data_IF_253392935969
#
_entry.id   IF_253392935969
#
_cell.length_a   1.000
_cell.length_b   1.000
_cell.length_c   1.000
_cell.angle_alpha   90.00
_cell.angle_beta   90.00
_cell.angle_gamma   90.00
#
_symmetry.space_group_name_H-M   'P 1'
#
loop_
_entity.id
_entity.type
_entity.pdbx_description
1 polymer ?
#
# COMPACT_ATOMS: atom_id res chain seq x y z
N UNK A 1 10.99 -10.61 23.57
CA UNK A 1 11.56 -11.89 23.53
C UNK A 1 12.67 -12.23 22.10
N UNK A 2 12.18 -10.73 21.12
CA UNK A 2 13.09 -10.66 20.09
C UNK A 2 14.45 -10.09 20.15
N UNK A 3 14.68 -9.43 21.07
CA UNK A 3 15.77 -8.81 21.30
C UNK A 3 16.68 -9.79 22.21
N UNK A 4 16.20 -10.77 22.52
CA UNK A 4 16.89 -12.29 23.19
C UNK A 4 17.03 -13.12 22.39
N UNK A 5 16.83 -12.70 21.44
CA UNK A 5 17.01 -14.16 19.80
C UNK A 5 15.77 -14.83 20.58
N UNK A 6 14.67 -15.07 21.41
CA UNK A 6 13.69 -16.23 21.57
C UNK A 6 12.52 -15.78 20.25
N UNK A 7 12.36 -17.17 19.32
CA UNK A 7 11.90 -16.34 18.62
C UNK A 7 10.03 -16.70 18.73
N UNK A 8 9.25 -15.40 19.10
CA UNK A 8 8.02 -15.64 19.53
C UNK A 8 6.91 -14.94 18.22
N UNK A 9 6.00 -15.49 18.58
CA UNK A 9 4.49 -15.05 17.20
C UNK A 9 3.66 -14.49 18.15
N UNK A 10 3.04 -13.20 17.92
CA UNK A 10 2.19 -12.93 18.63
C UNK A 10 0.88 -12.81 17.49
N UNK A 11 -0.07 -13.13 18.36
CA UNK A 11 -1.51 -13.31 17.04
C UNK A 11 -1.69 -12.33 17.22
N UNK A 12 -1.44 -11.17 16.41
CA UNK A 12 -2.26 -9.46 16.02
C UNK A 12 -3.47 -9.62 16.01
N UNK A 13 -4.37 -8.79 16.87
CA UNK A 13 -5.57 -8.40 16.26
C UNK A 13 -5.44 -7.12 15.40
N UNK A 14 -4.46 -6.90 14.47
CA UNK A 14 -4.32 -5.74 13.36
C UNK A 14 -4.92 -6.70 12.38
N UNK A 15 -5.95 -5.98 11.67
CA UNK A 15 -6.65 -6.77 10.84
C UNK A 15 -5.39 -6.51 9.71
N UNK A 16 -5.40 -7.53 8.57
CA UNK A 16 -4.70 -7.99 7.58
C UNK A 16 -4.32 -6.50 6.71
N UNK A 17 -5.93 -6.31 6.17
CA UNK A 17 -5.93 -4.78 5.59
C UNK A 17 -5.40 -3.58 6.39
N UNK A 18 -5.74 -3.60 7.44
CA UNK A 18 -4.62 -2.61 8.11
C UNK A 18 -3.47 -2.48 8.22
N UNK A 19 -2.62 -3.41 7.77
CA UNK A 19 -1.14 -3.27 8.04
C UNK A 19 -0.75 -2.42 7.09
N UNK A 20 1.03 -1.61 6.89
CA UNK A 20 1.10 -0.34 6.46
C UNK A 20 1.53 -0.75 4.81
N UNK A 21 2.22 -2.08 4.59
CA UNK A 21 2.05 -2.09 3.46
C UNK A 21 1.27 -2.40 2.29
N UNK A 22 -0.03 -3.30 3.10
CA UNK A 22 -1.24 -3.55 2.53
C UNK A 22 -2.41 -2.55 2.28
N UNK A 23 -2.51 -1.36 2.85
CA UNK A 23 -2.51 -0.21 2.99
C UNK A 23 -2.22 0.71 1.89
N UNK A 24 -1.11 0.96 1.76
CA UNK A 24 -0.20 1.78 0.61
C UNK A 24 -0.68 1.15 -0.74
N UNK A 25 -0.77 -0.42 -0.63
CA UNK A 25 -0.80 -0.85 -2.04
C UNK A 25 -1.79 -0.79 -2.20
N UNK A 26 -2.87 -1.22 -1.49
CA UNK A 26 -4.22 -0.81 -1.92
C UNK A 26 -4.60 0.48 -2.44
N UNK A 27 -4.40 1.38 -1.67
CA UNK A 27 -4.38 3.16 -2.26
C UNK A 27 -3.59 3.23 -3.62
N UNK A 28 -2.24 2.52 -3.56
CA UNK A 28 -1.87 2.46 -4.86
C UNK A 28 -2.59 1.84 -6.17
N UNK A 29 -3.44 1.03 -5.65
CA UNK A 29 -4.37 0.01 -6.72
C UNK A 29 -5.76 1.01 -6.92
N UNK A 30 -6.19 1.85 -6.07
CA UNK A 30 -6.90 2.72 -5.87
C UNK A 30 -7.06 4.28 -7.15
N UNK A 31 -5.53 4.39 -6.64
CA UNK A 31 -4.78 5.39 -7.94
C UNK A 31 -5.17 4.47 -8.80
N UNK A 32 -4.61 4.02 -9.36
CA UNK A 32 -4.38 3.50 -10.74
C UNK A 32 -5.67 3.57 -11.51
N UNK A 33 -6.64 2.87 -10.33
CA UNK A 33 -8.37 2.87 -11.21
C UNK A 33 -9.10 4.02 -11.27
N UNK A 34 -8.98 5.32 -10.03
CA UNK A 34 -9.49 6.56 -10.21
C UNK A 34 -8.25 7.55 -9.42
N UNK A 35 -7.34 8.06 -10.16
CA UNK A 35 -6.92 9.24 -9.67
C UNK A 35 -7.27 10.32 -8.58
N UNK A 36 -8.73 10.40 -8.92
CA UNK A 36 -9.19 11.76 -8.22
C UNK A 36 -10.23 11.37 -6.92
N UNK A 37 -9.17 10.69 -5.93
CA UNK A 37 -9.06 10.32 -4.68
C UNK A 37 -8.11 10.51 -3.65
N UNK A 38 -8.16 11.99 -3.35
CA UNK A 38 -6.94 12.82 -2.54
C UNK A 38 -6.71 12.02 -1.60
N UNK A 39 -7.53 11.14 -0.84
CA UNK A 39 -6.48 11.05 0.93
C UNK A 39 -5.56 9.65 0.45
N UNK A 40 -5.79 8.61 -0.71
CA UNK A 40 -5.25 7.50 -1.46
C UNK A 40 -3.98 8.40 -1.96
N UNK A 41 -4.31 9.16 -2.79
CA UNK A 41 -3.04 9.93 -3.39
C UNK A 41 -2.03 10.50 -2.78
N UNK A 42 -2.65 11.28 -1.74
CA UNK A 42 -1.03 11.66 -0.33
C UNK A 42 -0.87 10.40 0.38
N UNK A 43 -1.63 9.59 0.34
CA UNK A 43 -0.64 8.45 0.83
C UNK A 43 0.05 7.48 0.42
N UNK A 44 -0.17 7.45 -1.17
CA UNK A 44 0.98 7.07 -1.97
C UNK A 44 2.25 7.66 -2.02
N UNK A 45 1.39 9.28 -2.62
CA UNK A 45 3.03 10.23 -2.54
C UNK A 45 4.02 10.28 -1.53
N UNK A 46 3.82 10.28 -0.29
CA UNK A 46 4.19 9.83 0.80
C UNK A 46 4.85 8.82 1.65
N UNK A 47 4.39 7.68 0.59
CA UNK A 47 5.04 6.52 0.86
C UNK A 47 6.48 6.33 -0.03
N UNK A 48 6.94 4.83 0.07
CA UNK A 48 8.14 4.34 -1.10
C UNK A 48 7.90 4.73 -2.34
N UNK A 49 6.31 4.86 -2.94
CA UNK A 49 6.40 4.96 -4.38
C UNK A 49 6.33 6.78 -4.68
N UNK A 50 6.05 7.47 -3.91
CA UNK A 50 6.60 9.01 -4.08
C UNK A 50 7.57 9.67 -3.49
N UNK A 51 7.75 9.18 -2.23
CA UNK A 51 9.05 9.68 -1.54
C UNK A 51 9.02 10.96 -1.15
N UNK A 52 7.55 11.63 -0.64
CA UNK A 52 7.41 12.95 -0.62
C UNK A 52 7.46 13.08 0.89
N UNK A 53 7.62 13.94 1.79
CA UNK A 53 7.97 14.25 2.98
C UNK A 53 6.43 15.09 2.98
N UNK A 54 5.69 15.41 4.66
CA UNK A 54 4.57 16.24 4.81
C UNK A 54 4.33 17.47 4.19
N UNK A 55 6.07 18.61 4.54
CA UNK A 55 5.93 19.56 3.83
C UNK A 55 5.67 19.61 2.43
N UNK A 56 6.32 19.14 1.52
CA UNK A 56 6.37 18.60 0.21
C UNK A 56 5.25 18.40 -0.25
N UNK A 57 4.35 17.90 0.30
CA UNK A 57 3.05 17.63 0.58
C UNK A 57 2.27 19.07 0.68
N UNK A 58 2.77 19.50 1.59
CA UNK A 58 2.05 21.22 1.94
C UNK A 58 2.47 22.13 0.45
N UNK A 59 3.41 21.87 -0.15
CA UNK A 59 3.99 22.71 -1.23
C UNK A 59 2.56 22.26 -2.63
N UNK A 60 2.44 20.97 -2.39
CA UNK A 60 1.76 20.41 -3.75
C UNK A 60 0.29 20.88 -3.36
N UNK A 61 0.22 21.35 -1.74
CA UNK A 61 -1.77 21.67 -1.58
C UNK A 61 -1.79 22.91 -2.01
N UNK A 62 -0.75 23.99 -1.80
CA UNK A 62 -1.10 25.69 -2.15
C UNK A 62 -0.75 26.42 -3.56
N UNK A 63 -0.70 25.29 -4.04
CA UNK A 63 -0.99 25.47 -5.67
C UNK A 63 -1.97 26.12 -5.64
N UNK A 64 -2.93 25.62 -5.25
CA UNK A 64 -5.01 26.03 -4.80
C UNK A 64 -5.51 25.00 -4.06
N UNK A 65 -5.75 26.10 -3.46
CA UNK A 65 -6.47 25.23 -2.04
C UNK A 65 -8.28 25.09 -2.22
N UNK A 66 -8.59 25.55 -3.31
CA UNK A 66 -9.88 25.34 -3.44
C UNK A 66 -10.21 24.08 -4.54
N UNK A 67 -9.33 24.08 -5.00
CA UNK A 67 -9.31 22.49 -6.07
C UNK A 67 -8.46 21.34 -5.34
N UNK A 68 -9.49 19.96 -6.06
CA UNK A 68 -9.05 18.82 -5.14
C UNK A 68 -7.60 18.76 -5.67
N UNK A 69 -7.10 18.20 -4.33
CA UNK A 69 -5.84 17.74 -4.04
C UNK A 69 -4.78 16.94 -5.59
N UNK A 70 -5.91 16.01 -6.47
CA UNK A 70 -5.39 15.60 -7.40
C UNK A 70 -5.05 16.02 -8.79
N UNK A 71 -5.94 17.24 -9.06
CA UNK A 71 -5.65 18.49 -9.84
C UNK A 71 -4.28 19.24 -9.42
N UNK A 72 -4.59 19.97 -8.53
CA UNK A 72 -2.79 20.28 -7.74
C UNK A 72 -1.33 19.16 -8.39
N UNK A 73 -1.79 18.10 -7.98
CA UNK A 73 -1.07 17.34 -8.52
C UNK A 73 -0.34 17.17 -9.86
N UNK A 74 -1.71 16.64 -10.33
CA UNK A 74 -1.50 16.95 -11.96
C UNK A 74 -0.64 18.33 -12.68
N UNK A 75 -1.03 19.20 -12.06
CA UNK A 75 -0.86 20.50 -12.53
C UNK A 75 0.96 20.72 -12.50
N UNK A 76 1.59 20.09 -11.57
CA UNK A 76 3.06 19.86 -11.52
C UNK A 76 3.74 18.52 -12.00
N UNK A 77 2.33 17.88 -12.86
CA UNK A 77 2.85 16.33 -13.22
C UNK A 77 2.98 16.84 -14.84
N UNK A 78 2.16 17.82 -15.30
CA UNK A 78 2.11 17.72 -17.00
C UNK A 78 3.14 18.62 -17.74
N UNK A 79 3.16 17.60 -18.41
CA UNK A 79 4.41 18.80 -19.92
C UNK A 79 3.45 19.92 -20.25
N UNK A 80 2.41 19.76 -20.49
CA UNK A 80 1.53 20.52 -21.33
C UNK A 80 1.25 22.01 -20.97
N UNK A 81 1.54 22.98 -21.65
CA UNK A 81 2.00 24.48 -21.34
C UNK A 81 0.71 25.05 -20.91
N UNK A 82 -0.89 24.18 -21.44
CA UNK A 82 -1.97 24.74 -21.47
C UNK A 82 -2.31 24.54 -19.42
N UNK A 83 -1.86 23.48 -18.81
CA UNK A 83 -2.28 23.25 -17.23
C UNK A 83 -1.15 24.00 -16.93
N UNK A 84 0.69 24.01 -17.38
CA UNK A 84 1.49 24.51 -16.79
C UNK A 84 1.02 26.12 -16.57
N UNK A 85 0.55 26.66 -17.13
CA UNK A 85 -0.02 28.18 -16.75
C UNK A 85 -1.04 28.38 -15.67
N UNK A 86 -1.43 27.23 -15.34
CA UNK A 86 -2.63 27.26 -13.68
C UNK A 86 -2.02 27.51 -12.90
N UNK A 87 -0.10 27.18 -13.00
CA UNK A 87 0.50 27.31 -11.65
C UNK A 87 1.41 28.48 -11.93
N UNK A 88 1.28 29.97 -10.89
CA UNK A 88 2.70 31.16 -11.38
C UNK A 88 4.02 30.54 -11.30
N UNK A 89 4.32 31.30 -12.30
CA UNK A 89 5.82 31.01 -11.75
C UNK A 89 6.58 31.28 -10.68
N UNK A 90 5.96 32.32 -10.01
CA UNK A 90 6.39 32.23 -8.45
C UNK A 90 6.28 31.06 -7.32
N UNK A 91 5.23 30.08 -7.70
CA UNK A 91 5.63 28.97 -7.28
C UNK A 91 5.93 27.56 -7.81
N UNK A 92 6.62 27.82 -9.25
CA UNK A 92 7.69 26.71 -9.66
C UNK A 92 9.06 27.24 -9.35
N UNK A 93 8.79 28.63 -8.81
CA UNK A 93 10.38 28.86 -8.16
C UNK A 93 10.42 28.49 -7.24
N UNK A 94 9.32 28.30 -6.30
CA UNK A 94 9.65 27.98 -4.84
C UNK A 94 9.94 26.46 -4.77
N UNK A 95 9.28 25.57 -5.78
CA UNK A 95 9.13 23.88 -5.73
C UNK A 95 10.29 23.42 -6.02
N UNK A 96 11.40 23.27 -4.79
CA UNK A 96 12.50 22.54 -4.80
C UNK A 96 12.79 21.54 -5.77
N UNK A 97 14.05 21.44 -6.92
CA UNK A 97 14.01 20.83 -7.68
C UNK A 97 14.33 19.17 -7.51
N UNK A 98 14.42 18.98 -6.17
CA UNK A 98 14.19 17.52 -6.00
C UNK A 98 12.67 17.00 -5.61
N UNK A 99 12.00 17.33 -5.30
CA UNK A 99 10.39 17.39 -5.27
C UNK A 99 10.30 17.23 -6.63
N UNK A 100 10.27 18.03 -7.78
CA UNK A 100 9.77 18.31 -9.36
C UNK A 100 10.78 16.60 -10.04
N UNK A 101 11.86 16.25 -9.71
CA UNK A 101 12.63 15.09 -9.58
C UNK A 101 11.70 13.97 -9.12
N UNK A 102 11.25 13.77 -8.16
CA UNK A 102 10.53 12.94 -7.12
C UNK A 102 9.24 12.82 -7.88
N UNK A 103 8.79 13.79 -8.60
CA UNK A 103 7.15 14.06 -9.06
C UNK A 103 7.09 13.39 -10.70
N UNK A 104 7.95 13.76 -11.08
CA UNK A 104 8.42 13.21 -12.61
C UNK A 104 8.67 11.90 -12.58
N UNK A 105 9.64 11.13 -11.64
CA UNK A 105 9.64 9.97 -11.24
C UNK A 105 8.71 9.00 -11.50
N UNK A 106 7.61 9.08 -10.06
CA UNK A 106 6.64 8.69 -9.73
C UNK A 106 5.27 9.09 -10.99
N UNK A 107 5.24 9.67 -11.58
CA UNK A 107 4.36 9.89 -13.07
C UNK A 107 4.50 9.11 -14.11
N UNK A 108 6.34 9.26 -14.29
CA UNK A 108 6.45 8.34 -15.51
C UNK A 108 5.95 6.69 -15.21
N UNK A 109 6.80 6.16 -14.07
CA UNK A 109 6.09 5.17 -13.33
C UNK A 109 4.45 4.75 -13.44
N UNK A 110 3.63 5.57 -12.78
CA UNK A 110 2.13 6.02 -12.67
C UNK A 110 1.82 5.52 -13.71
N UNK A 111 2.07 6.20 -14.97
CA UNK A 111 1.02 6.18 -16.27
C UNK A 111 1.28 4.66 -16.86
N UNK A 112 2.41 4.86 -16.68
CA UNK A 112 2.96 3.09 -17.52
C UNK A 112 1.94 1.79 -16.70
N UNK A 113 1.87 2.03 -15.35
CA UNK A 113 1.51 1.03 -14.87
C UNK A 113 -0.46 1.34 -14.54
N UNK A 114 -0.72 2.93 -15.14
CA UNK A 114 -2.38 3.03 -15.49
C UNK A 114 -2.61 2.13 -17.03
N UNK A 115 -1.64 2.46 -17.79
CA UNK A 115 -1.89 1.90 -19.10
C UNK A 115 -2.27 0.13 -19.15
N UNK A 116 -0.89 -0.02 -18.37
CA UNK A 116 -1.24 -1.98 -18.10
C UNK A 116 -2.41 -2.17 -16.87
N UNK A 117 -3.22 -1.21 -15.91
CA UNK A 117 -4.13 -1.58 -15.20
C UNK A 117 -5.39 -1.97 -15.99
N UNK A 118 -5.38 -1.27 -17.65
CA UNK A 118 -6.38 -1.51 -17.86
C UNK A 118 -6.78 -2.86 -18.87
N UNK A 119 -5.69 -3.94 -18.71
CA UNK A 119 -5.74 -4.95 -19.67
C UNK A 119 -5.11 -6.36 -18.72
N UNK A 120 -3.89 -6.02 -17.80
CA UNK A 120 -3.36 -6.97 -17.41
C UNK A 120 -4.33 -7.52 -16.15
N UNK A 121 -4.39 -8.95 -15.66
CA UNK A 121 -5.34 -9.41 -14.35
C UNK A 121 -4.61 -8.27 -13.34
N UNK A 122 -5.46 -8.81 -12.13
CA UNK A 122 -4.83 -7.91 -10.38
C UNK A 122 -3.31 -8.31 -10.19
N UNK A 123 -3.11 -9.71 -10.24
CA UNK A 123 -1.78 -10.28 -9.74
C UNK A 123 -0.92 -10.00 -10.15
N UNK A 124 -1.12 -10.16 -12.12
CA UNK A 124 0.13 -9.68 -13.05
C UNK A 124 0.33 -8.28 -12.74
N UNK A 125 -0.43 -7.13 -12.74
CA UNK A 125 -0.23 -5.74 -12.17
C UNK A 125 0.52 -5.47 -10.89
N UNK A 126 0.30 -6.42 -9.86
CA UNK A 126 1.01 -6.18 -8.47
C UNK A 126 2.36 -6.80 -9.07
N UNK A 127 2.68 -8.02 -9.51
CA UNK A 127 3.79 -8.13 -9.97
C UNK A 127 4.46 -6.88 -10.91
N UNK A 128 4.04 -6.42 -11.81
CA UNK A 128 4.39 -5.09 -12.40
C UNK A 128 4.99 -4.19 -11.59
N UNK A 129 4.20 -3.81 -10.73
CA UNK A 129 3.96 -2.68 -9.55
C UNK A 129 5.51 -3.09 -9.09
N UNK A 130 5.32 -4.26 -8.35
CA UNK A 130 7.23 -4.73 -7.61
C UNK A 130 8.07 -4.91 -8.72
N UNK A 131 7.95 -5.00 -9.62
CA UNK A 131 9.35 -4.93 -10.43
C UNK A 131 9.92 -3.62 -11.28
N UNK A 132 8.66 -2.55 -11.27
CA UNK A 132 9.41 -1.05 -11.49
C UNK A 132 9.15 -0.45 -10.17
N UNK A 133 8.99 -0.68 -9.30
CA UNK A 133 9.26 0.13 -7.85
C UNK A 133 10.42 -0.69 -7.11
N UNK A 134 10.44 -1.67 -7.50
CA UNK A 134 11.06 -2.39 -5.82
C UNK A 134 10.16 -2.70 -4.89
N UNK A 135 8.65 -2.48 -4.95
CA UNK A 135 7.86 -2.75 -3.64
C UNK A 135 8.43 -3.28 -2.37
N UNK A 136 8.56 -4.83 -3.31
CA UNK A 136 8.54 -6.19 -2.38
C UNK A 136 9.78 -6.04 -2.08
N UNK A 137 10.94 -5.65 -2.68
CA UNK A 137 12.27 -5.76 -1.75
C UNK A 137 12.17 -4.70 -0.75
N UNK A 138 11.94 -3.21 -0.47
CA UNK A 138 12.04 -2.69 0.15
C UNK A 138 10.84 -2.52 1.20
N UNK A 139 9.78 -3.64 1.24
CA UNK A 139 9.14 -3.91 2.93
C UNK A 139 9.77 -5.03 2.96
N UNK A 140 10.28 -5.44 2.50
CA UNK A 140 11.21 -7.12 2.94
C UNK A 140 12.83 -6.29 3.55
N UNK A 141 13.37 -5.61 3.33
CA UNK A 141 14.65 -4.61 4.27
C UNK A 141 13.80 -4.09 5.33
N UNK A 142 12.54 -3.76 5.58
CA UNK A 142 11.96 -3.63 6.87
C UNK A 142 12.01 -4.20 7.86
N UNK A 143 11.79 -3.57 9.20
CA UNK A 143 11.83 -4.87 10.85
C UNK A 143 10.82 -5.30 10.43
N UNK A 144 10.58 -6.33 10.46
CA UNK A 144 9.53 -7.89 10.25
C UNK A 144 9.46 -8.37 8.95
N UNK A 145 10.48 -7.82 8.19
CA UNK A 145 10.32 -7.55 6.71
C UNK A 145 10.06 -9.42 6.22
N UNK A 146 9.79 -10.57 6.87
CA UNK A 146 9.82 -11.49 6.38
C UNK A 146 7.90 -11.49 6.91
N UNK A 147 7.41 -11.11 7.37
CA UNK A 147 5.80 -10.76 8.18
C UNK A 147 4.92 -10.01 7.16
N UNK A 148 5.98 -8.42 6.36
CA UNK A 148 5.71 -7.80 5.57
C UNK A 148 5.78 -8.20 4.15
N UNK A 149 6.39 -9.08 3.76
CA UNK A 149 6.21 -9.68 2.71
C UNK A 149 5.34 -10.76 2.43
N UNK A 150 5.16 -12.11 3.60
CA UNK A 150 4.04 -13.03 3.33
C UNK A 150 2.91 -11.76 3.17
N UNK A 151 2.38 -10.84 4.32
CA UNK A 151 1.23 -9.96 3.80
C UNK A 151 1.23 -9.41 2.34
N UNK A 152 2.59 -9.08 1.70
CA UNK A 152 2.11 -8.82 0.36
C UNK A 152 1.77 -10.12 -0.82
N UNK A 153 2.75 -11.14 -0.67
CA UNK A 153 2.42 -12.55 -1.10
C UNK A 153 0.73 -12.93 -0.97
N UNK A 154 0.65 -13.12 0.29
CA UNK A 154 -1.25 -13.44 0.42
C UNK A 154 -1.80 -11.93 -0.56
N UNK A 155 -1.68 -10.56 -0.54
CA UNK A 155 -2.73 -10.12 -1.54
C UNK A 155 -2.42 -10.41 -2.97
N UNK A 156 -1.57 -11.29 -3.18
CA UNK A 156 -1.43 -11.46 -5.01
C UNK A 156 -2.58 -12.56 -4.91
N UNK A 157 -2.73 -13.50 -3.46
CA UNK A 157 -3.31 -14.81 -3.67
C UNK A 157 -4.66 -14.52 -3.56
N UNK A 158 -4.85 -13.25 -2.77
CA UNK A 158 -6.64 -12.82 -2.57
C UNK A 158 -6.70 -12.22 -4.25
N UNK A 159 -6.33 -11.86 -4.94
CA UNK A 159 -6.14 -11.45 -6.10
C UNK A 159 -6.54 -12.29 -7.35
N UNK A 160 -5.80 -13.40 -7.11
CA UNK A 160 -5.91 -14.46 -8.08
C UNK A 160 -7.29 -15.45 -7.48
N UNK A 161 -7.76 -15.87 -6.13
CA UNK A 161 -8.58 -15.82 -5.74
C UNK A 161 -9.98 -15.44 -6.58
N UNK A 162 -9.79 -13.81 -5.93
CA UNK A 162 -11.22 -13.22 -6.58
C UNK A 162 -11.01 -12.78 -8.24
N UNK A 163 -10.16 -13.19 -9.28
CA UNK A 163 -10.48 -13.31 -10.74
C UNK A 163 -10.70 -14.74 -10.94
N UNK A 164 -10.97 -15.62 -10.06
CA UNK A 164 -11.59 -16.52 -10.74
C UNK A 164 -12.97 -16.70 -10.07
N UNK A 165 -13.77 -15.70 -9.45
CA UNK A 165 -14.91 -15.20 -9.72
C UNK A 165 -15.98 -14.59 -10.79
N UNK A 166 -16.85 -14.49 -10.55
CA UNK A 166 -17.70 -13.97 -11.85
C UNK A 166 -16.86 -12.56 -12.01
N UNK A 167 -16.51 -11.97 -11.09
CA UNK A 167 -15.81 -10.53 -11.01
C UNK A 167 -14.48 -10.60 -11.47
N UNK A 168 -14.68 -9.22 -12.53
CA UNK A 168 -13.14 -8.91 -12.99
C UNK A 168 -13.02 -7.73 -12.99
N UNK A 169 -11.37 -7.23 -12.82
CA UNK A 169 -10.89 -5.72 -12.97
C UNK A 169 -11.01 -5.37 -11.70
N UNK A 170 -10.27 -3.42 -12.07
CA UNK A 170 -9.59 -3.23 -10.54
C UNK A 170 -10.73 -2.71 -9.62
N UNK A 171 -11.90 -2.15 -10.54
CA UNK A 171 -12.85 -1.72 -9.67
C UNK A 171 -13.14 -2.42 -8.77
N UNK A 172 -13.65 -3.26 -9.56
CA UNK A 172 -14.68 -4.68 -8.66
C UNK A 172 -13.65 -5.16 -7.51
N UNK A 173 -12.44 -5.52 -7.82
CA UNK A 173 -11.60 -5.68 -6.79
C UNK A 173 -11.13 -5.15 -5.44
N UNK A 174 -11.59 -3.62 -6.04
CA UNK A 174 -11.35 -2.50 -4.82
C UNK A 174 -12.30 -2.69 -3.90
N UNK A 175 -13.62 -2.34 -4.73
CA UNK A 175 -14.71 -2.51 -4.05
C UNK A 175 -15.25 -3.86 -2.93
N UNK A 176 -14.18 -4.80 -3.59
CA UNK A 176 -14.47 -6.16 -2.82
C UNK A 176 -13.97 -6.00 -1.68
N UNK A 177 -12.39 -5.56 -1.81
CA UNK A 177 -11.73 -5.46 -0.39
C UNK A 177 -12.24 -4.40 0.41
N UNK A 178 -12.93 -3.39 -0.16
CA UNK A 178 -13.47 -2.32 1.08
C UNK A 178 -14.86 -2.72 1.55
N UNK A 179 -15.46 -3.69 0.54
CA UNK A 179 -16.68 -4.80 1.74
C UNK A 179 -16.01 -5.38 2.80
N UNK A 180 -15.08 -6.55 2.70
CA UNK A 180 -13.97 -6.82 3.23
C UNK A 180 -13.92 -6.18 4.30
N UNK A 181 -13.42 -4.92 4.95
CA UNK A 181 -12.79 -4.12 5.41
C UNK A 181 -13.98 -3.50 6.17
N UNK A 182 -15.06 -3.11 5.63
CA UNK A 182 -16.41 -2.74 6.67
C UNK A 182 -16.53 -4.08 7.27
N UNK A 183 -17.35 -5.21 6.77
CA UNK A 183 -17.84 -6.11 7.58
C UNK A 183 -16.85 -6.84 8.16
N UNK A 184 -15.39 -6.26 8.72
CA UNK A 184 -14.71 -6.89 9.72
C UNK A 184 -14.23 -8.47 9.55
N UNK A 185 -14.28 -8.77 7.96
CA UNK A 185 -13.83 -9.87 8.00
C UNK A 185 -12.28 -9.94 7.95
N UNK A 186 -12.22 -10.14 8.83
CA UNK A 186 -10.25 -9.81 8.99
C UNK A 186 -9.74 -11.07 9.06
N UNK A 187 -9.39 -11.23 7.88
CA UNK A 187 -8.20 -12.42 7.96
C UNK A 187 -6.64 -11.95 8.72
N UNK A 188 -6.83 -12.63 9.65
CA UNK A 188 -5.06 -12.19 10.84
C UNK A 188 -4.31 -12.53 9.39
N UNK A 189 -3.39 -11.84 9.92
CA UNK A 189 -1.77 -11.53 9.26
C UNK A 189 -1.43 -12.91 8.40
N UNK A 190 -0.88 -12.78 7.42
CA UNK A 190 -0.14 -14.50 6.56
C UNK A 190 0.75 -14.86 7.60
N UNK A 191 0.53 -16.17 7.87
CA UNK A 191 1.07 -16.98 8.93
C UNK A 191 2.04 -17.66 8.49
N UNK A 192 3.53 -17.11 9.23
CA UNK A 192 4.84 -17.17 8.43
C UNK A 192 5.22 -18.30 9.39
N UNK A 193 4.63 -18.70 10.54
CA UNK A 193 5.23 -19.63 11.73
C UNK A 193 4.38 -20.72 11.02
N UNK A 194 5.02 -21.90 11.04
CA UNK A 194 3.90 -23.29 10.85
C UNK A 194 3.81 -23.48 12.21
N UNK A 195 2.84 -24.59 12.51
CA UNK A 195 2.38 -25.17 13.41
C UNK A 195 3.25 -26.27 14.09
N UNK A 196 4.40 -26.17 13.44
CA UNK A 196 5.40 -27.14 13.74
C UNK A 196 7.10 -26.37 13.89
N UNK A 197 6.69 -25.07 13.98
CA UNK A 197 7.59 -23.82 14.79
C UNK A 197 8.28 -24.27 16.22
N UNK A 198 9.39 -24.19 16.55
CA UNK A 198 9.80 -23.90 18.03
C UNK A 198 9.74 -22.71 18.23
N UNK A 199 8.44 -21.83 18.26
CA UNK A 199 8.45 -20.52 18.47
C UNK A 199 7.29 -20.20 20.02
N UNK A 200 7.44 -19.45 20.51
CA UNK A 200 6.39 -18.48 22.11
C UNK A 200 5.03 -18.06 20.86
N UNK A 201 4.59 -18.69 21.69
CA UNK A 201 3.03 -18.38 20.70
C UNK A 201 2.85 -17.29 21.57
N UNK A 202 2.07 -15.85 21.64
CA UNK A 202 1.21 -14.83 22.42
C UNK A 202 -0.11 -14.94 21.85
N UNK A 203 -1.10 -15.23 22.27
CA UNK A 203 -2.46 -15.13 22.30
C UNK A 203 -3.22 -14.82 23.56
N UNK A 204 -4.60 -14.55 22.85
CA UNK A 204 -5.73 -14.55 24.00
C UNK A 204 -6.30 -15.75 23.86
N UNK A 205 -6.53 -15.61 25.66
CA UNK A 205 -7.30 -17.03 26.13
C UNK A 205 -8.34 -17.28 25.18
N UNK A 206 -9.62 -16.49 24.50
CA UNK A 206 -10.17 -16.85 23.35
C UNK A 206 -9.53 -17.54 22.24
N UNK A 207 -8.64 -17.26 21.67
CA UNK A 207 -8.21 -17.82 20.61
C UNK A 207 -7.15 -18.74 21.08
N UNK A 208 -6.95 -19.40 22.36
CA UNK A 208 -6.89 -20.41 23.26
C UNK A 208 -7.23 -21.74 22.66
N UNK A 209 -8.74 -21.24 22.90
CA UNK A 209 -10.01 -22.37 23.09
C UNK A 209 -9.61 -23.46 22.30
N UNK A 210 -9.11 -24.56 22.65
CA UNK A 210 -9.21 -26.13 22.09
C UNK A 210 -7.98 -26.22 21.20
N UNK A 211 -6.71 -25.67 22.05
CA UNK A 211 -5.68 -25.78 21.02
C UNK A 211 -5.04 -26.07 23.17
N UNK A 212 -3.90 -27.13 22.74
CA UNK A 212 -3.03 -27.58 23.66
C UNK A 212 -1.52 -27.32 23.78
N UNK A 213 -1.35 -26.80 24.39
CA UNK A 213 -0.19 -26.10 24.74
C UNK A 213 1.01 -27.05 25.72
N UNK A 214 2.23 -27.66 25.65
CA UNK A 214 3.15 -28.33 26.39
C UNK A 214 3.37 -27.32 27.61
N UNK A 215 3.77 -26.11 27.42
CA UNK A 215 3.57 -24.84 28.76
C UNK A 215 3.32 -23.98 28.66
N UNK A 216 2.36 -23.20 29.20
CA UNK A 216 1.23 -22.19 29.33
C UNK A 216 1.37 -21.35 30.20
N UNK A 217 1.88 -20.07 29.88
CA UNK A 217 2.05 -18.72 30.73
C UNK A 217 0.93 -17.57 30.35
N UNK A 218 0.43 -17.55 31.54
CA UNK A 218 -0.79 -16.69 31.66
C UNK A 218 -0.32 -15.46 32.79
N UNK A 219 -0.42 -13.86 31.76
CA UNK A 219 -0.02 -12.71 31.99
C UNK A 219 -1.29 -11.72 32.28
#
# INVERSE_FOLDING_TARGET
>A
LGKMGIPAHAISRTGYFSTQEIQVLLNYLAILDNPRQDIPLASVLTSWFGGLGEEELGYLRAVDKEKPFYENVLAWMSESEEISESISEELRQKLPEEIQEKLARFHQTYQKLRKKSRYLPIHELLYEIFAMTGYLDYVTALPAGGQRRANVEMLIEKAIAFENSSYRGLFHFIRYIEKLQKYDVDFGEAEIVSENDEAVRIMSIHKSKGLEFPICFVA
#
